data_IF_879748019722
#
_entry.id   IF_879748019722
#
_cell.length_a   1.000
_cell.length_b   1.000
_cell.length_c   1.000
_cell.angle_alpha   90.00
_cell.angle_beta   90.00
_cell.angle_gamma   90.00
#
_symmetry.space_group_name_H-M   'P 1'
#
loop_
_entity.id
_entity.type
_entity.pdbx_description
1 polymer ?
#
# COMPACT_ATOMS: atom_id res chain seq x y z
N UNK A 1 -20.70 11.34 0.15
CA UNK A 1 -20.77 12.79 1.15
C UNK A 1 -21.11 13.85 0.26
N UNK A 2 -22.42 13.82 -0.44
CA UNK A 2 -22.68 15.41 -1.13
C UNK A 2 -23.40 16.44 0.45
N UNK A 3 -23.65 15.87 1.27
CA UNK A 3 -24.56 17.01 2.86
C UNK A 3 -23.39 17.31 3.55
N UNK A 4 -22.36 17.51 2.98
CA UNK A 4 -21.25 18.25 4.08
C UNK A 4 -20.03 18.62 3.57
N UNK A 5 -19.64 18.65 1.72
CA UNK A 5 -19.00 19.60 1.22
C UNK A 5 -19.33 19.64 -0.03
N UNK A 6 -20.41 20.44 -0.25
CA UNK A 6 -20.44 20.96 -1.60
C UNK A 6 -19.33 21.11 -2.65
N UNK A 7 -18.62 20.69 -3.58
CA UNK A 7 -17.83 20.64 -4.28
C UNK A 7 -16.64 19.73 -4.22
N UNK A 8 -17.15 18.49 -3.23
CA UNK A 8 -15.92 17.22 -3.29
C UNK A 8 -16.04 16.77 -4.12
N UNK A 9 -16.94 16.35 -5.46
CA UNK A 9 -17.11 15.70 -6.06
C UNK A 9 -15.85 14.39 -6.83
N UNK A 10 -14.69 15.32 -7.04
CA UNK A 10 -13.71 14.73 -7.75
C UNK A 10 -13.09 13.72 -5.80
N UNK A 11 -13.02 14.26 -5.09
CA UNK A 11 -12.65 13.21 -3.59
C UNK A 11 -13.66 11.96 -3.86
N UNK A 12 -15.19 12.62 -3.67
CA UNK A 12 -15.64 11.30 -3.61
C UNK A 12 -15.71 10.45 -5.15
N UNK A 13 -15.99 10.57 -6.33
CA UNK A 13 -15.40 10.33 -7.69
C UNK A 13 -14.28 8.55 -7.32
N UNK A 14 -12.84 9.48 -6.96
CA UNK A 14 -11.55 8.76 -6.64
C UNK A 14 -11.92 7.93 -5.28
N UNK A 15 -12.30 7.88 -4.85
CA UNK A 15 -11.99 7.14 -3.05
C UNK A 15 -13.40 5.73 -3.53
N UNK A 16 -14.48 6.49 -4.07
CA UNK A 16 -15.28 5.50 -4.56
C UNK A 16 -15.09 4.37 -5.72
N UNK A 17 -14.32 4.64 -6.37
CA UNK A 17 -13.46 3.98 -7.42
C UNK A 17 -12.36 2.97 -6.86
N UNK A 18 -12.09 3.71 -5.39
CA UNK A 18 -11.11 3.02 -5.13
C UNK A 18 -11.17 1.91 -4.34
N UNK A 19 -11.94 2.14 -3.30
CA UNK A 19 -13.50 1.63 -2.76
C UNK A 19 -14.07 0.09 -3.85
N UNK A 20 -14.29 0.48 -4.84
CA UNK A 20 -14.84 -0.52 -5.31
C UNK A 20 -13.37 -1.76 -5.65
N UNK A 21 -12.49 -0.80 -6.15
CA UNK A 21 -11.53 -2.11 -6.48
C UNK A 21 -10.70 -2.55 -5.31
N UNK A 22 -10.68 -2.22 -3.95
CA UNK A 22 -10.62 -2.90 -2.96
C UNK A 22 -11.57 -3.62 -2.61
N UNK A 23 -13.33 -3.88 -2.69
CA UNK A 23 -13.75 -5.02 -2.67
C UNK A 23 -13.64 -5.93 -3.60
N UNK A 24 -13.01 -5.76 -4.33
CA UNK A 24 -12.40 -7.05 -5.78
C UNK A 24 -11.39 -7.28 -5.48
N UNK A 25 -10.65 -6.48 -5.11
CA UNK A 25 -9.15 -7.54 -4.14
C UNK A 25 -9.68 -8.55 -3.16
N UNK A 26 -10.41 -7.68 -1.80
CA UNK A 26 -10.39 -8.35 -0.83
C UNK A 26 -11.41 -9.65 -1.64
N UNK A 27 -12.23 -9.56 -2.10
CA UNK A 27 -13.40 -10.64 -2.45
C UNK A 27 -11.86 -11.87 -3.44
N UNK A 28 -11.49 -11.72 -4.02
CA UNK A 28 -10.02 -12.93 -4.52
C UNK A 28 -9.39 -12.77 -3.72
N UNK A 29 -9.29 -12.44 -2.44
CA UNK A 29 -8.05 -13.02 -1.20
C UNK A 29 -9.35 -13.54 -0.33
N UNK A 30 -10.43 -13.23 -0.21
CA UNK A 30 -11.16 -14.07 0.52
C UNK A 30 -11.21 -15.41 -0.11
N UNK A 31 -11.39 -16.01 -1.42
CA UNK A 31 -11.97 -16.79 -2.17
C UNK A 31 -10.53 -18.00 -2.02
N UNK A 32 -9.37 -17.20 -2.55
CA UNK A 32 -7.67 -18.09 -2.53
C UNK A 32 -7.22 -17.79 -1.10
N UNK A 33 -7.63 -17.54 -0.31
CA UNK A 33 -6.53 -17.28 0.73
C UNK A 33 -6.56 -18.18 2.11
N UNK A 34 -5.92 -18.58 2.55
CA UNK A 34 -5.65 -20.03 3.41
C UNK A 34 -6.26 -19.97 4.73
N UNK A 35 -7.65 -20.48 5.30
CA UNK A 35 -8.38 -20.42 6.58
C UNK A 35 -8.22 -19.67 7.49
N UNK A 36 -6.79 -19.60 7.93
CA UNK A 36 -5.93 -18.71 9.02
C UNK A 36 -6.28 -17.29 8.64
N UNK A 37 -5.56 -16.72 7.68
CA UNK A 37 -5.19 -15.96 6.88
C UNK A 37 -7.07 -14.95 6.66
N UNK A 38 -7.70 -16.17 5.66
CA UNK A 38 -8.84 -14.92 5.60
C UNK A 38 -9.59 -14.81 6.84
N UNK A 39 -10.13 -15.90 8.18
CA UNK A 39 -10.30 -15.41 9.00
C UNK A 39 -9.94 -14.22 9.76
N UNK A 40 -8.54 -14.26 10.06
CA UNK A 40 -8.00 -12.52 10.52
C UNK A 40 -8.69 -11.35 9.11
N UNK A 41 -8.58 -11.94 8.34
CA UNK A 41 -8.47 -10.67 7.32
C UNK A 41 -10.31 -9.97 7.85
N UNK A 42 -11.10 -10.99 7.47
CA UNK A 42 -12.74 -10.81 7.93
C UNK A 42 -12.79 -10.10 8.87
N UNK A 43 -11.73 -10.59 10.30
CA UNK A 43 -12.03 -9.80 11.55
C UNK A 43 -11.48 -8.29 11.47
N UNK A 44 -10.30 -8.00 10.59
CA UNK A 44 -10.07 -7.11 10.77
C UNK A 44 -11.27 -6.01 10.19
N UNK A 45 -11.50 -6.64 8.88
CA UNK A 45 -12.76 -5.93 8.09
C UNK A 45 -14.27 -6.02 8.68
N UNK A 46 -14.67 -6.19 9.84
CA UNK A 46 -16.02 -6.73 10.65
C UNK A 46 -15.63 -5.59 11.66
N UNK A 47 -14.21 -5.69 12.37
CA UNK A 47 -14.08 -4.65 13.67
C UNK A 47 -13.93 -3.10 12.35
N UNK A 48 -13.65 -2.89 11.25
CA UNK A 48 -13.54 -1.30 10.64
C UNK A 48 -15.20 -1.40 11.09
N UNK A 49 -16.27 -2.22 10.04
CA UNK A 49 -17.45 -1.83 9.80
C UNK A 49 -18.00 -1.29 11.20
N UNK A 50 -17.90 -2.09 12.10
CA UNK A 50 -18.21 -1.92 13.56
C UNK A 50 -17.62 -0.63 13.86
N UNK A 51 -16.64 -0.15 13.63
CA UNK A 51 -16.05 1.33 14.73
C UNK A 51 -16.36 2.08 13.53
N UNK A 52 -16.73 1.86 12.15
CA UNK A 52 -17.23 2.92 11.99
C UNK A 52 -18.76 3.99 12.02
N UNK A 53 -19.66 2.27 12.11
CA UNK A 53 -21.49 2.04 12.59
C UNK A 53 -21.37 3.04 14.14
N UNK A 54 -20.78 2.61 15.21
CA UNK A 54 -20.14 3.05 16.59
C UNK A 54 -19.75 4.75 15.79
N UNK A 55 -19.03 4.90 15.52
CA UNK A 55 -18.55 6.24 15.13
C UNK A 55 -19.55 7.16 14.43
N UNK A 56 -20.37 7.18 13.70
CA UNK A 56 -21.18 7.66 12.82
C UNK A 56 -22.35 7.68 13.71
N UNK A 57 -22.70 6.83 14.71
CA UNK A 57 -23.80 6.57 15.55
C UNK A 57 -23.70 7.82 16.52
N UNK A 58 -22.60 7.94 17.35
CA UNK A 58 -22.06 8.84 18.54
C UNK A 58 -21.93 10.16 18.06
N UNK A 59 -21.54 10.46 16.49
CA UNK A 59 -21.27 11.95 16.09
C UNK A 59 -22.84 12.35 15.44
N UNK A 60 -23.74 11.44 15.30
CA UNK A 60 -25.38 11.96 14.63
C UNK A 60 -25.69 11.79 16.11
N UNK A 61 -25.48 11.24 16.89
CA UNK A 61 -26.27 11.24 18.01
C UNK A 61 -25.80 12.50 19.44
N UNK A 62 -24.29 12.51 19.55
CA UNK A 62 -23.78 13.40 20.38
C UNK A 62 -23.52 14.75 19.98
N UNK A 63 -23.38 15.06 18.79
CA UNK A 63 -22.88 16.34 18.14
C UNK A 63 -23.96 16.84 17.42
N UNK A 64 -24.20 18.15 17.62
CA UNK A 64 -26.08 18.47 16.90
C UNK A 64 -25.61 19.68 15.82
N UNK A 65 -23.91 20.17 15.69
CA UNK A 65 -23.67 20.86 14.96
C UNK A 65 -22.64 20.25 13.30
N UNK A 66 -23.05 20.10 12.83
CA UNK A 66 -22.76 19.90 11.37
C UNK A 66 -21.18 20.73 10.47
N UNK A 67 -20.71 21.77 11.07
CA UNK A 67 -19.58 21.93 11.36
C UNK A 67 -18.49 21.22 12.36
N UNK A 68 -18.85 21.04 13.22
CA UNK A 68 -17.78 20.08 14.44
C UNK A 68 -18.45 18.40 14.28
N UNK A 69 -19.41 17.97 13.28
CA UNK A 69 -19.35 16.92 12.99
C UNK A 69 -18.57 16.35 11.92
N UNK A 70 -18.31 17.88 11.07
CA UNK A 70 -17.39 17.58 9.79
C UNK A 70 -15.58 17.24 9.86
N UNK A 71 -15.31 18.32 10.86
CA UNK A 71 -14.03 18.37 11.67
C UNK A 71 -13.61 17.64 12.62
N UNK A 72 -14.72 16.21 13.21
CA UNK A 72 -14.26 15.41 14.09
C UNK A 72 -14.04 14.62 12.79
N UNK A 73 -14.65 14.03 12.13
CA UNK A 73 -14.69 12.70 11.15
C UNK A 73 -13.22 13.25 10.38
N UNK A 74 -13.33 14.61 9.39
CA UNK A 74 -12.37 14.95 9.05
C UNK A 74 -10.86 14.54 9.41
N UNK A 75 -10.76 14.76 10.72
CA UNK A 75 -9.61 14.92 11.63
C UNK A 75 -9.00 13.22 12.05
N UNK A 76 -10.18 12.47 12.06
CA UNK A 76 -10.05 11.15 12.01
C UNK A 76 -9.38 10.46 10.88
N UNK A 77 -10.17 11.00 9.78
CA UNK A 77 -9.94 10.57 8.29
C UNK A 77 -8.24 10.58 7.89
N UNK A 78 -8.02 12.47 8.33
CA UNK A 78 -6.60 12.20 7.85
C UNK A 78 -5.86 11.76 9.05
N UNK A 79 -6.00 11.17 9.88
CA UNK A 79 -4.85 10.98 11.10
C UNK A 79 -4.98 9.38 10.24
N UNK A 80 -5.92 8.61 10.17
CA UNK A 80 -5.85 7.53 9.03
C UNK A 80 -5.01 7.40 7.97
N UNK A 81 -5.27 8.87 7.17
CA UNK A 81 -4.23 8.50 5.77
C UNK A 81 -2.72 8.87 6.08
N UNK A 82 -2.72 9.59 7.33
CA UNK A 82 -1.18 9.90 7.92
C UNK A 82 -0.62 8.33 7.94
N UNK A 83 -1.59 7.62 8.63
CA UNK A 83 -0.97 6.10 8.97
C UNK A 83 -0.55 5.33 8.07
N UNK A 84 -1.55 5.38 6.89
CA UNK A 84 -0.97 4.77 6.02
C UNK A 84 0.58 4.72 5.26
N UNK A 85 0.87 5.98 5.63
CA UNK A 85 2.22 6.36 5.01
C UNK A 85 3.49 5.42 5.70
N UNK A 86 3.00 4.77 6.69
CA UNK A 86 3.52 3.87 7.20
C UNK A 86 4.35 2.69 6.32
N UNK A 87 3.40 2.12 5.65
CA UNK A 87 3.93 1.18 4.26
C UNK A 87 4.95 1.79 3.13
N UNK A 88 4.62 2.94 2.47
CA UNK A 88 5.48 3.26 1.76
C UNK A 88 7.25 3.30 2.55
N UNK A 89 6.74 4.16 3.97
CA UNK A 89 8.41 3.91 5.17
C UNK A 89 8.60 2.88 5.31
N UNK A 90 8.28 2.02 5.31
CA UNK A 90 8.52 0.41 5.50
C UNK A 90 9.34 -0.55 4.39
N UNK A 91 9.02 -0.07 3.09
CA UNK A 91 9.67 -0.21 1.73
C UNK A 91 11.20 0.65 1.75
N UNK A 92 10.89 2.03 1.85
CA UNK A 92 11.95 2.66 1.89
C UNK A 92 13.19 2.35 2.91
N UNK A 93 13.21 1.60 4.03
CA UNK A 93 13.99 1.22 5.27
C UNK A 93 14.08 -0.43 4.37
N UNK A 94 13.79 -0.90 4.03
CA UNK A 94 13.74 -1.93 3.24
C UNK A 94 15.01 -2.03 2.24
N UNK A 95 14.76 -1.24 1.46
CA UNK A 95 15.74 -0.91 -0.12
C UNK A 95 16.58 0.41 0.65
N UNK A 96 16.74 0.73 1.97
CA UNK A 96 18.49 1.14 2.49
C UNK A 96 19.07 -0.10 2.85
N UNK A 97 18.59 -0.87 4.14
CA UNK A 97 19.07 -1.90 4.24
C UNK A 97 19.31 -2.97 3.45
N UNK A 98 18.31 -3.44 2.78
CA UNK A 98 19.16 -4.49 1.43
C UNK A 98 19.82 -3.85 -0.25
N UNK A 99 19.73 -2.43 0.37
CA UNK A 99 20.73 -1.84 -1.02
C UNK A 99 19.91 -2.12 -2.60
N UNK A 100 18.72 -2.51 -2.35
CA UNK A 100 17.67 -3.02 -3.47
C UNK A 100 16.32 -2.43 -3.72
N UNK A 101 16.31 -2.42 -4.47
CA UNK A 101 14.68 -1.32 -5.32
C UNK A 101 13.65 -2.51 -5.71
N UNK A 102 14.22 -3.57 -5.61
CA UNK A 102 13.18 -4.80 -6.21
C UNK A 102 11.73 -4.80 -5.97
N UNK A 103 11.33 -4.46 -4.51
CA UNK A 103 10.65 -4.50 -3.78
C UNK A 103 9.87 -2.69 -3.64
N UNK A 104 10.46 -1.90 -4.69
CA UNK A 104 9.96 -0.16 -5.29
C UNK A 104 10.24 -0.61 -6.64
N UNK A 105 8.78 -0.78 -7.49
CA UNK A 105 8.84 -0.14 -8.86
C UNK A 105 8.95 1.09 -9.35
N UNK A 106 9.95 1.29 -9.69
CA UNK A 106 9.44 2.93 -10.19
C UNK A 106 8.79 3.39 -10.92
N UNK A 107 7.75 2.85 -11.24
CA UNK A 107 6.22 3.55 -12.04
C UNK A 107 5.35 4.00 -11.38
N UNK A 108 5.06 2.95 -9.79
CA UNK A 108 4.16 2.97 -9.06
C UNK A 108 4.80 4.25 -7.81
N UNK A 109 6.47 4.34 -7.46
CA UNK A 109 7.08 5.62 -6.93
C UNK A 109 6.40 6.97 -7.66
N UNK A 110 6.53 6.94 -9.24
CA UNK A 110 6.53 8.06 -9.93
C UNK A 110 4.70 8.11 -10.02
N UNK A 111 3.90 7.53 -10.41
CA UNK A 111 2.64 7.84 -10.02
C UNK A 111 1.61 7.84 -8.71
N UNK A 112 2.65 7.93 -7.42
CA UNK A 112 2.01 8.33 -6.55
C UNK A 112 3.03 9.53 -6.21
N UNK A 113 3.92 9.74 -6.88
CA UNK A 113 4.38 11.31 -6.68
C UNK A 113 3.72 12.53 -7.13
N UNK A 114 3.79 11.87 -8.21
CA UNK A 114 2.67 13.00 -9.24
C UNK A 114 1.16 12.80 -8.58
N UNK A 115 0.79 12.00 -8.25
CA UNK A 115 -1.09 11.75 -7.59
C UNK A 115 -0.40 12.54 -6.41
N UNK A 116 0.63 13.16 -5.61
CA UNK A 116 1.06 13.70 -4.10
C UNK A 116 0.19 15.09 -4.68
N UNK A 117 1.12 14.73 -5.54
CA UNK A 117 1.68 16.63 -6.30
C UNK A 117 0.20 17.33 -6.91
N UNK A 118 -0.97 16.30 -7.63
CA UNK A 118 -1.93 16.95 -8.10
C UNK A 118 -2.88 17.29 -7.11
N UNK A 119 -3.18 16.25 -6.03
CA UNK A 119 -3.72 16.53 -4.77
C UNK A 119 -3.48 17.58 -4.08
N UNK A 120 -2.19 17.95 -3.63
CA UNK A 120 -1.27 18.94 -2.76
C UNK A 120 -1.71 20.14 -3.61
N UNK A 121 -1.80 20.31 -4.90
CA UNK A 121 -2.51 21.49 -5.86
C UNK A 121 -3.34 21.63 -5.98
N UNK A 122 -4.53 20.82 -5.77
CA UNK A 122 -6.02 21.18 -5.96
C UNK A 122 -6.52 21.32 -4.84
N UNK A 123 -5.65 20.75 -3.35
CA UNK A 123 -6.18 21.00 -1.76
C UNK A 123 -5.25 22.79 -1.73
N UNK A 124 -4.33 23.29 -2.29
CA UNK A 124 -4.26 25.10 -2.08
C UNK A 124 -5.00 25.78 -2.78
N UNK A 125 -5.74 25.44 -4.03
CA UNK A 125 -7.04 25.99 -4.71
C UNK A 125 -7.43 26.68 -3.63
N UNK A 126 -7.84 26.16 -2.71
CA UNK A 126 -9.17 26.42 -1.87
C UNK A 126 -8.81 26.24 -0.47
N UNK A 127 -7.54 26.07 0.19
CA UNK A 127 -6.94 25.96 1.19
C UNK A 127 -7.54 24.79 1.97
N UNK A 128 -7.93 23.65 2.00
CA UNK A 128 -8.66 22.64 2.71
C UNK A 128 -7.09 22.01 3.12
N UNK A 129 -6.89 22.17 4.85
CA UNK A 129 -6.19 21.49 5.56
C UNK A 129 -6.22 19.85 5.49
N UNK A 130 -6.85 19.89 5.55
CA UNK A 130 -7.09 17.77 5.35
C UNK A 130 -6.84 17.30 4.65
N UNK A 131 -6.90 17.83 3.04
CA UNK A 131 -6.38 17.18 2.30
C UNK A 131 -5.29 17.82 1.42
N UNK A 132 -4.63 19.19 2.06
CA UNK A 132 -3.71 19.36 2.09
C UNK A 132 -2.58 18.85 2.82
N UNK A 133 -2.59 18.71 4.26
CA UNK A 133 -1.57 17.75 4.85
C UNK A 133 -1.43 16.38 4.60
N UNK A 134 -2.16 15.21 4.44
CA UNK A 134 -1.86 14.26 4.38
C UNK A 134 -1.44 14.15 2.48
N UNK A 135 -1.94 14.86 1.61
CA UNK A 135 -1.16 14.82 0.40
C UNK A 135 0.01 15.24 -0.15
N UNK A 136 0.55 16.49 1.10
CA UNK A 136 1.69 16.96 0.98
C UNK A 136 2.65 15.83 1.50
N UNK A 137 2.69 15.09 2.50
CA UNK A 137 3.28 14.50 3.25
C UNK A 137 3.64 13.11 1.94
N UNK A 138 2.58 12.51 1.39
CA UNK A 138 2.46 11.89 0.56
C UNK A 138 3.68 12.12 -1.14
N UNK A 139 3.82 13.81 -1.06
CA UNK A 139 4.33 14.57 -2.22
C UNK A 139 5.70 14.23 -1.80
N UNK A 140 6.14 14.23 -0.53
CA UNK A 140 7.32 14.27 -0.05
C UNK A 140 7.95 13.21 0.00
N UNK A 141 7.14 11.70 0.51
CA UNK A 141 7.34 10.68 0.66
C UNK A 141 7.56 10.10 -0.61
N UNK A 142 6.90 10.45 -1.56
CA UNK A 142 7.06 9.68 -3.28
C UNK A 142 8.39 10.71 -3.60
N UNK A 143 8.65 11.59 -3.49
CA UNK A 143 10.02 12.50 -4.37
C UNK A 143 10.88 11.37 -3.36
N UNK A 144 11.08 10.70 -2.23
CA UNK A 144 11.84 10.12 -1.03
C UNK A 144 12.15 8.82 -1.94
N UNK A 145 10.91 8.45 -2.39
CA UNK A 145 11.02 7.06 -3.27
C UNK A 145 11.55 7.33 -3.95
N UNK A 146 11.67 7.94 -5.32
CA UNK A 146 12.02 8.41 -6.73
C UNK A 146 13.75 8.47 -6.14
N UNK A 147 14.33 9.27 -5.20
CA UNK A 147 15.43 9.46 -4.87
C UNK A 147 16.17 8.14 -4.77
N UNK A 148 15.73 7.65 -3.83
CA UNK A 148 15.97 5.88 -3.57
C UNK A 148 15.71 5.11 -4.56
N UNK A 149 15.35 5.28 -5.48
CA UNK A 149 15.44 4.48 -6.73
C UNK A 149 16.41 4.90 -7.55
N UNK A 150 16.41 6.31 -7.95
CA UNK A 150 17.87 6.70 -8.54
C UNK A 150 19.33 6.01 -7.95
N UNK A 151 19.22 6.31 -6.94
CA UNK A 151 20.53 5.83 -5.67
C UNK A 151 20.51 4.39 -6.36
N UNK A 152 19.71 3.77 -5.43
CA UNK A 152 20.37 1.94 -5.69
C UNK A 152 19.81 1.08 -6.85
N UNK A 153 19.10 1.87 -7.94
CA UNK A 153 18.99 1.05 -9.04
C UNK A 153 19.93 0.08 -9.92
N UNK A 154 21.61 1.50 -9.56
CA UNK A 154 22.48 0.36 -10.14
C UNK A 154 23.09 -0.54 -9.45
N UNK A 155 23.11 -0.49 -7.92
CA UNK A 155 23.06 -1.69 -6.81
C UNK A 155 22.13 -3.19 -7.18
N UNK A 156 20.81 -2.90 -7.27
CA UNK A 156 19.80 -3.72 -7.55
C UNK A 156 20.14 -4.49 -8.93
N UNK A 157 20.80 -3.62 -10.02
CA UNK A 157 21.23 -4.24 -11.27
C UNK A 157 22.80 -5.47 -10.77
N UNK A 158 23.27 -5.13 -10.35
CA UNK A 158 24.64 -6.23 -9.89
C UNK A 158 23.77 -6.98 -9.20
N UNK A 159 23.27 -6.73 -7.84
CA UNK A 159 22.31 -7.91 -7.00
C UNK A 159 21.55 -9.17 -7.59
N UNK A 160 20.95 -8.52 -8.57
CA UNK A 160 20.27 -9.51 -9.62
C UNK A 160 21.04 -10.48 -10.27
N UNK A 161 21.80 -9.60 -11.05
CA UNK A 161 22.87 -10.38 -12.24
C UNK A 161 23.74 -11.27 -11.03
N UNK A 162 24.06 -10.95 -10.09
CA UNK A 162 24.98 -12.23 -8.95
C UNK A 162 23.85 -13.37 -8.57
N UNK A 163 22.69 -12.57 -8.30
CA UNK A 163 21.56 -13.78 -8.01
C UNK A 163 20.83 -14.84 -8.80
N UNK A 164 20.95 -14.14 -10.24
CA UNK A 164 20.62 -15.18 -11.27
C UNK A 164 21.90 -15.73 -11.50
N UNK A 165 23.12 -15.86 -11.59
CA UNK A 165 24.27 -16.95 -11.22
C UNK A 165 24.50 -17.78 -10.84
N UNK A 166 24.21 -17.37 -9.72
CA UNK A 166 24.25 -18.28 -8.53
C UNK A 166 23.01 -19.42 -8.54
N UNK A 167 22.07 -18.78 -9.38
CA UNK A 167 21.01 -19.67 -9.52
C UNK A 167 21.22 -20.65 -10.71
N UNK A 168 22.13 -20.29 -11.35
CA UNK A 168 22.59 -21.00 -12.93
C UNK A 168 23.64 -21.78 -12.37
N UNK A 169 24.61 -21.58 -11.51
CA UNK A 169 25.87 -22.70 -11.16
C UNK A 169 24.95 -23.69 -10.49
N UNK A 170 23.98 -23.56 -9.15
CA UNK A 170 23.47 -24.03 -8.64
C UNK A 170 22.45 -24.95 -9.18
N UNK A 171 22.30 -24.84 -10.31
CA UNK A 171 21.49 -25.97 -11.30
C UNK A 171 22.57 -26.83 -11.80
N UNK A 172 23.55 -26.22 -12.23
CA UNK A 172 24.30 -26.83 -13.41
C UNK A 172 25.18 -27.90 -12.37
N UNK A 173 25.43 -27.69 -10.69
CA UNK A 173 26.28 -28.71 -9.99
C UNK A 173 24.98 -29.58 -9.10
N UNK A 174 23.69 -30.01 -10.13
CA UNK A 174 23.46 -30.63 -9.68
C UNK A 174 22.95 -31.92 -11.05
N UNK A 175 24.27 -32.55 -11.36
CA UNK A 175 24.51 -33.88 -12.53
C UNK A 175 24.26 -35.18 -11.38
N UNK A 176 23.38 -35.95 -11.40
CA UNK A 176 23.43 -37.52 -11.05
C UNK A 176 23.99 -38.11 -9.83
N UNK A 177 22.97 -37.74 -9.17
CA UNK A 177 22.79 -38.70 -8.05
C UNK A 177 21.96 -39.60 -7.92
N UNK A 178 21.63 -40.17 -9.31
CA UNK A 178 20.39 -41.27 -9.85
C UNK A 178 20.75 -42.77 -10.76
N UNK A 179 22.30 -42.84 -10.82
CA UNK A 179 22.59 -43.88 -11.59
C UNK A 179 23.33 -44.77 -10.99
N UNK A 180 23.11 -45.10 -9.74
CA UNK A 180 24.18 -45.92 -9.49
C UNK A 180 23.62 -47.34 -9.01
N UNK A 181 21.77 -47.02 -8.68
CA UNK A 181 21.28 -48.10 -8.03
C UNK A 181 20.62 -49.63 -8.73
N UNK A 182 21.17 -50.05 -9.89
CA UNK A 182 20.79 -50.57 -10.71
C UNK A 182 21.97 -52.38 -11.30
N UNK A 183 22.86 -52.10 -10.42
CA UNK A 183 24.14 -53.34 -10.85
C UNK A 183 24.04 -54.31 -10.04
N UNK A 184 23.60 -54.44 -8.79
CA UNK A 184 23.74 -55.90 -8.52
C UNK A 184 22.44 -56.61 -7.72
N UNK A 185 21.87 -57.00 -8.46
CA UNK A 185 20.73 -58.26 -8.10
C UNK A 185 20.92 -59.53 -9.11
N UNK A 186 21.67 -60.18 -9.64
CA UNK A 186 21.85 -61.34 -10.46
C UNK A 186 23.17 -62.10 -10.47
N UNK A 187 22.68 -63.06 -9.15
CA UNK A 187 23.25 -64.24 -9.05
C UNK A 187 22.52 -65.36 -7.91
#
# INVERSE_FOLDING_TARGET
MPMVHPHSTLVVTINGTGFGIEIVYLSLFLIFSESKKRLRLVAIVVAECIFMVVLALLILTLVHTAKLRSTIVGSICMAGNIMMYAAPLSVMKLVITTRSVEYMPFFLSLFSFLNGVSWTAYALIKFDPFIVTPNGMGTVLGLAQLLLYTTFYRSTKRIMAQKKANVEVGLAEKPDANKNGSQFKGV
#
